data_IF_791566554253
#
_entry.id   IF_791566554253
#
_cell.length_a   1.000
_cell.length_b   1.000
_cell.length_c   1.000
_cell.angle_alpha   90.00
_cell.angle_beta   90.00
_cell.angle_gamma   90.00
#
_symmetry.space_group_name_H-M   'P 1'
#
loop_
_entity.id
_entity.type
_entity.pdbx_description
1 polymer ?
#
# COMPACT_ATOMS: atom_id res chain seq x y z
N UNK A 1 -27.25 -15.24 15.82
CA UNK A 1 -28.12 -15.05 15.56
C UNK A 1 -29.01 -14.99 16.88
N UNK A 2 -29.62 -13.31 17.10
CA UNK A 2 -30.29 -13.87 18.29
C UNK A 2 -31.87 -13.05 17.55
N UNK A 3 -32.73 -13.50 18.53
CA UNK A 3 -34.46 -13.36 18.03
C UNK A 3 -35.08 -12.71 18.69
N UNK A 4 -35.44 -12.18 18.65
CA UNK A 4 -37.09 -11.81 20.36
C UNK A 4 -38.23 -11.60 20.17
N UNK A 5 -39.52 -10.98 20.37
CA UNK A 5 -40.70 -10.83 20.54
C UNK A 5 -40.73 -9.28 20.77
N UNK A 6 -40.92 -8.79 19.84
CA UNK A 6 -40.30 -6.80 20.81
C UNK A 6 -41.97 -5.99 19.70
N UNK A 7 -42.48 -5.03 20.15
CA UNK A 7 -43.06 -3.61 19.35
C UNK A 7 -42.51 -2.66 18.97
N UNK A 8 -42.73 -2.00 17.87
CA UNK A 8 -42.62 -0.84 17.46
C UNK A 8 -43.74 0.22 17.26
N UNK A 9 -43.23 1.45 17.91
CA UNK A 9 -45.07 1.98 18.05
C UNK A 9 -45.62 2.34 16.94
N UNK A 10 -44.81 2.49 15.66
CA UNK A 10 -45.71 2.61 14.35
C UNK A 10 -45.94 1.63 13.45
N UNK A 11 -45.68 0.41 14.29
CA UNK A 11 -45.66 -0.97 13.05
C UNK A 11 -46.66 -2.27 14.08
N UNK A 12 -46.46 -2.00 15.28
CA UNK A 12 -46.95 -3.23 15.99
C UNK A 12 -45.95 -4.44 16.39
N UNK A 13 -46.57 -5.10 17.27
CA UNK A 13 -45.88 -6.44 17.33
C UNK A 13 -45.26 -7.31 16.16
N UNK A 14 -44.11 -7.80 17.17
CA UNK A 14 -43.44 -8.54 15.69
C UNK A 14 -42.39 -9.32 16.24
N UNK A 15 -41.18 -9.79 15.53
CA UNK A 15 -40.28 -10.44 15.77
C UNK A 15 -38.77 -9.72 15.48
N UNK A 16 -38.08 -9.16 16.17
CA UNK A 16 -36.33 -8.97 16.22
C UNK A 16 -35.82 -9.38 15.79
N UNK A 17 -35.05 -9.81 14.71
CA UNK A 17 -34.16 -9.89 14.37
C UNK A 17 -32.51 -9.61 14.55
N UNK A 18 -31.63 -9.91 14.81
CA UNK A 18 -29.99 -9.31 15.15
C UNK A 18 -29.37 -10.74 13.63
N UNK A 19 -28.83 -9.86 12.92
CA UNK A 19 -27.72 -10.75 12.34
C UNK A 19 -26.33 -10.00 12.36
N UNK A 20 -25.26 -10.47 11.88
CA UNK A 20 -24.09 -9.86 11.87
C UNK A 20 -23.90 -8.51 11.40
N UNK A 21 -24.87 -8.15 10.41
CA UNK A 21 -24.73 -7.07 9.33
C UNK A 21 -26.22 -6.28 9.55
N UNK A 22 -27.57 -6.81 9.82
CA UNK A 22 -28.91 -6.08 9.62
C UNK A 22 -29.46 -6.33 11.06
N UNK A 23 -30.73 -5.15 11.83
CA UNK A 23 -31.18 -5.69 12.35
C UNK A 23 -32.85 -5.70 11.70
N UNK A 24 -33.09 -6.79 11.86
CA UNK A 24 -34.59 -6.75 10.92
C UNK A 24 -35.83 -7.30 11.75
N UNK A 25 -36.47 -6.62 11.54
CA UNK A 25 -38.26 -6.25 12.66
C UNK A 25 -39.08 -6.97 11.48
N UNK A 26 -39.67 -8.01 11.40
CA UNK A 26 -40.65 -8.88 11.15
C UNK A 26 -42.18 -8.66 12.02
N UNK A 27 -43.27 -8.48 10.79
CA UNK A 27 -44.52 -8.51 11.35
C UNK A 27 -45.33 -9.97 10.28
N UNK A 28 -46.50 -10.32 11.18
CA UNK A 28 -47.21 -11.18 10.41
C UNK A 28 -48.60 -10.02 9.92
N UNK A 29 -48.73 -10.37 8.72
CA UNK A 29 -49.87 -9.94 8.18
C UNK A 29 -50.86 -10.61 7.44
N UNK A 30 -52.12 -10.63 7.75
CA UNK A 30 -53.44 -11.68 6.56
C UNK A 30 -54.22 -12.46 7.72
N UNK A 31 -55.61 -12.28 7.64
CA UNK A 31 -56.43 -13.05 8.71
C UNK A 31 -56.59 -14.42 8.60
N UNK A 32 -56.67 -14.85 6.85
CA UNK A 32 -56.95 -16.30 6.72
C UNK A 32 -55.14 -17.26 6.41
N UNK A 33 -54.68 -16.30 5.65
CA UNK A 33 -53.22 -17.01 5.62
C UNK A 33 -52.30 -16.16 6.45
N UNK A 34 -51.46 -15.66 7.24
CA UNK A 34 -50.70 -15.26 7.87
C UNK A 34 -49.27 -15.42 6.62
N UNK A 35 -49.10 -14.05 6.42
CA UNK A 35 -47.66 -13.97 6.05
C UNK A 35 -46.37 -13.48 7.03
N UNK A 36 -45.05 -13.97 7.41
CA UNK A 36 -44.10 -12.54 7.57
C UNK A 36 -43.60 -12.20 6.50
N UNK A 37 -43.56 -10.87 7.01
CA UNK A 37 -43.12 -9.44 5.94
C UNK A 37 -41.90 -8.56 7.18
N UNK A 38 -41.24 -8.29 6.06
CA UNK A 38 -39.87 -7.47 6.61
C UNK A 38 -40.76 -5.96 7.16
N UNK A 39 -40.87 -5.55 7.99
CA UNK A 39 -41.50 -3.94 8.49
C UNK A 39 -40.21 -3.01 8.88
N UNK A 40 -39.05 -3.45 9.16
CA UNK A 40 -37.79 -2.90 9.14
C UNK A 40 -36.64 -3.33 9.11
N UNK A 41 -35.74 -2.98 8.45
CA UNK A 41 -34.37 -3.47 8.44
C UNK A 41 -33.37 -2.27 7.90
N UNK A 42 -32.33 -2.66 9.07
CA UNK A 42 -31.95 -1.40 9.55
C UNK A 42 -30.44 -2.29 9.71
N UNK A 43 -29.24 -1.66 9.00
CA UNK A 43 -27.99 -1.78 8.75
C UNK A 43 -27.31 -1.24 9.82
N UNK A 44 -26.27 -2.18 10.71
CA UNK A 44 -25.55 -1.79 11.84
C UNK A 44 -24.50 -0.72 11.62
N UNK A 45 -24.23 -0.80 10.33
CA UNK A 45 -23.59 0.23 9.48
C UNK A 45 -24.28 1.97 9.74
N UNK A 46 -25.39 1.63 9.57
CA UNK A 46 -26.42 3.02 9.67
C UNK A 46 -26.48 3.44 10.89
N UNK A 47 -26.42 3.05 12.03
CA UNK A 47 -26.77 2.84 13.49
C UNK A 47 -26.01 4.30 13.99
N UNK A 48 -26.38 5.29 14.76
CA UNK A 48 -25.96 6.09 15.04
C UNK A 48 -25.69 6.32 16.31
N UNK A 49 -26.60 6.42 17.50
CA UNK A 49 -26.59 5.56 18.43
C UNK A 49 -27.67 4.60 18.98
N UNK A 50 -27.24 3.94 20.28
CA UNK A 50 -27.95 3.08 21.00
C UNK A 50 -27.76 3.42 22.00
N UNK A 51 -29.43 3.22 22.76
CA UNK A 51 -29.57 3.30 24.28
C UNK A 51 -30.75 2.17 24.50
N UNK A 52 -30.16 2.02 25.90
CA UNK A 52 -31.09 1.14 26.60
C UNK A 52 -32.40 1.85 27.49
N UNK A 53 -33.50 1.96 27.26
CA UNK A 53 -34.67 2.38 27.88
C UNK A 53 -35.26 1.41 28.79
N UNK A 54 -36.57 1.71 30.00
CA UNK A 54 -36.96 1.37 30.88
C UNK A 54 -37.42 0.00 30.31
N UNK A 55 -38.21 -0.42 28.93
CA UNK A 55 -38.39 -1.78 28.80
C UNK A 55 -38.30 -1.78 26.82
N UNK A 56 -37.41 -1.42 26.41
CA UNK A 56 -36.59 -1.56 25.05
C UNK A 56 -35.56 -0.80 24.62
N UNK A 57 -35.23 -1.02 23.40
CA UNK A 57 -33.90 -0.04 22.86
C UNK A 57 -34.53 0.55 22.28
N UNK A 58 -33.22 2.08 21.70
CA UNK A 58 -34.40 3.46 21.06
C UNK A 58 -32.66 3.39 20.36
N UNK A 59 -33.19 3.45 19.09
CA UNK A 59 -32.07 3.08 17.77
C UNK A 59 -32.01 4.09 17.00
N UNK A 60 -31.22 5.50 17.44
CA UNK A 60 -31.53 6.28 16.05
C UNK A 60 -30.17 5.59 14.57
N UNK A 61 -30.35 5.80 13.67
CA UNK A 61 -29.89 5.24 12.26
C UNK A 61 -30.37 6.36 11.04
N UNK A 62 -29.25 6.10 10.47
CA UNK A 62 -29.38 6.97 8.91
C UNK A 62 -30.03 5.97 7.68
N UNK A 63 -31.20 6.10 7.96
CA UNK A 63 -32.02 5.91 6.24
C UNK A 63 -31.69 6.94 5.60
N UNK A 64 -33.06 6.89 4.55
CA UNK A 64 -33.34 8.29 3.99
C UNK A 64 -33.86 9.16 5.04
N UNK A 65 -33.40 9.61 5.74
CA UNK A 65 -33.79 10.10 7.03
C UNK A 65 -33.22 10.06 8.38
N UNK A 66 -32.81 10.88 9.04
CA UNK A 66 -32.59 10.09 10.36
C UNK A 66 -33.69 9.95 11.52
N UNK A 67 -33.42 8.88 11.21
CA UNK A 67 -35.09 8.44 12.73
C UNK A 67 -34.41 7.51 13.84
N UNK A 68 -35.63 7.41 14.49
CA UNK A 68 -35.70 7.01 15.86
C UNK A 68 -36.45 6.03 16.00
N UNK A 69 -35.90 4.84 15.79
CA UNK A 69 -36.99 3.51 16.39
C UNK A 69 -36.61 2.97 17.69
N UNK A 70 -38.16 2.95 18.65
CA UNK A 70 -37.61 1.92 20.18
C UNK A 70 -38.42 1.09 20.20
N UNK A 71 -37.68 -0.56 20.12
CA UNK A 71 -38.12 -1.37 20.06
C UNK A 71 -38.57 -1.77 21.32
N UNK A 72 -39.53 -2.21 21.87
CA UNK A 72 -40.02 -2.71 23.39
C UNK A 72 -39.98 -3.78 22.86
N UNK A 73 -39.13 -4.65 24.00
CA UNK A 73 -39.33 -6.15 23.95
C UNK A 73 -40.02 -6.66 25.02
N UNK A 74 -40.73 -7.65 24.65
CA UNK A 74 -41.79 -8.03 25.18
C UNK A 74 -41.19 -9.09 26.42
N UNK A 75 -40.02 -8.97 26.50
CA UNK A 75 -39.77 -10.29 27.47
C UNK A 75 -38.36 -9.37 28.20
N UNK A 76 -38.91 -8.89 29.38
CA UNK A 76 -37.69 -7.54 29.70
C UNK A 76 -36.26 -8.75 29.83
N UNK A 77 -36.34 -9.78 30.44
CA UNK A 77 -35.25 -10.36 30.65
C UNK A 77 -34.42 -10.75 29.52
N UNK A 78 -35.12 -10.56 28.44
CA UNK A 78 -34.33 -10.86 27.01
C UNK A 78 -33.50 -8.92 26.56
N UNK A 79 -33.78 -7.88 27.39
CA UNK A 79 -33.70 -6.85 26.87
C UNK A 79 -32.50 -6.57 27.39
N UNK A 80 -31.31 -6.27 28.06
CA UNK A 80 -29.91 -6.76 28.25
C UNK A 80 -29.17 -7.22 27.11
N UNK A 81 -29.77 -8.70 26.92
CA UNK A 81 -29.33 -9.65 25.94
C UNK A 81 -29.35 -9.39 24.32
N UNK A 82 -30.08 -8.44 24.16
CA UNK A 82 -30.77 -7.58 22.93
C UNK A 82 -29.45 -6.31 22.71
N UNK A 83 -29.56 -5.56 23.67
CA UNK A 83 -28.87 -4.54 23.90
C UNK A 83 -27.49 -4.59 23.42
N UNK A 84 -27.41 -5.80 24.78
CA UNK A 84 -25.37 -6.23 24.30
C UNK A 84 -25.16 -6.76 22.96
N UNK A 85 -25.99 -7.29 22.16
CA UNK A 85 -25.75 -8.29 21.20
C UNK A 85 -25.61 -6.99 20.01
N UNK A 86 -26.22 -5.90 20.04
CA UNK A 86 -26.49 -4.96 19.16
C UNK A 86 -25.01 -4.26 19.24
N UNK A 87 -24.76 -3.37 20.60
CA UNK A 87 -23.91 -2.95 21.38
C UNK A 87 -22.39 -3.65 20.78
N UNK A 88 -22.31 -5.07 20.74
CA UNK A 88 -21.10 -5.73 20.26
C UNK A 88 -20.93 -5.94 19.03
N UNK A 89 -21.90 -5.78 18.21
CA UNK A 89 -22.19 -6.08 16.83
C UNK A 89 -21.71 -4.73 16.47
N UNK A 90 -22.08 -2.97 16.61
CA UNK A 90 -21.58 -2.22 16.44
C UNK A 90 -20.06 -2.05 16.78
N UNK A 91 -19.42 -2.26 17.82
CA UNK A 91 -18.14 -2.11 17.91
C UNK A 91 -16.98 -2.96 17.61
N UNK A 92 -17.92 -4.57 16.74
CA UNK A 92 -17.07 -5.12 16.64
C UNK A 92 -16.82 -4.69 15.09
N UNK A 93 -17.95 -3.73 14.08
CA UNK A 93 -18.34 -3.43 13.28
C UNK A 93 -16.88 -1.80 12.97
N UNK A 94 -16.88 -1.00 14.31
CA UNK A 94 -16.06 -0.17 14.39
C UNK A 94 -14.80 -0.57 14.38
N UNK A 95 -14.28 -1.57 15.01
CA UNK A 95 -12.73 -2.12 14.92
C UNK A 95 -12.91 -2.35 13.71
N UNK A 96 -13.26 -3.03 13.30
CA UNK A 96 -13.31 -4.08 11.60
C UNK A 96 -12.72 -2.61 11.03
N UNK A 97 -13.69 -1.24 10.69
CA UNK A 97 -13.76 -0.09 9.91
C UNK A 97 -12.33 0.41 10.32
N UNK A 98 -11.88 0.71 11.58
CA UNK A 98 -10.88 0.96 12.22
C UNK A 98 -9.56 1.04 11.47
N UNK A 99 -9.83 -0.84 11.81
CA UNK A 99 -8.39 -1.71 10.71
C UNK A 99 -8.31 -1.67 9.50
N UNK A 100 -9.18 -1.51 8.59
CA UNK A 100 -9.24 -1.17 6.98
C UNK A 100 -8.67 -0.19 7.10
N UNK A 101 -9.46 1.37 7.63
CA UNK A 101 -8.70 2.43 7.93
C UNK A 101 -7.37 2.53 8.03
N UNK A 102 -6.70 2.16 8.80
CA UNK A 102 -5.75 1.73 9.17
C UNK A 102 -4.78 1.40 8.18
N UNK A 103 -4.92 -0.04 7.96
CA UNK A 103 -4.62 -0.76 6.42
C UNK A 103 -4.43 -0.08 5.18
N UNK A 104 -5.42 0.68 5.31
CA UNK A 104 -5.70 1.78 3.69
C UNK A 104 -4.45 2.90 4.10
N UNK A 105 -4.21 3.68 5.07
CA UNK A 105 -3.10 4.36 5.33
C UNK A 105 -2.12 4.03 5.62
N UNK A 106 -1.75 2.82 5.94
CA UNK A 106 -0.39 2.18 5.84
C UNK A 106 -0.02 2.05 4.34
N UNK A 107 -0.86 1.26 3.56
CA UNK A 107 -0.68 1.24 2.14
C UNK A 107 -0.11 2.40 1.48
N UNK A 108 -1.24 3.75 1.70
CA UNK A 108 -0.81 4.67 1.01
C UNK A 108 0.81 5.27 1.25
N UNK A 109 0.65 5.01 2.43
CA UNK A 109 2.59 4.96 3.41
C UNK A 109 3.36 4.74 2.51
N UNK A 110 2.68 3.30 2.14
CA UNK A 110 4.47 2.76 1.67
C UNK A 110 4.47 2.60 0.66
N UNK A 111 3.69 2.80 -0.46
CA UNK A 111 3.51 3.13 -1.32
C UNK A 111 4.17 4.09 -1.60
N UNK A 112 3.64 5.73 -1.62
CA UNK A 112 4.94 6.89 -1.47
C UNK A 112 5.99 6.20 -1.03
N UNK A 113 6.46 5.97 -0.03
CA UNK A 113 8.08 5.51 0.52
C UNK A 113 8.62 4.73 -0.77
N UNK A 114 8.19 3.78 -1.25
CA UNK A 114 8.48 2.79 -2.32
C UNK A 114 8.87 3.40 -3.16
N UNK A 115 8.19 4.82 -3.50
CA UNK A 115 8.50 5.49 -4.95
C UNK A 115 9.22 6.51 -4.85
N UNK A 116 9.70 7.28 -3.50
CA UNK A 116 10.68 7.79 -3.65
C UNK A 116 12.10 7.53 -3.32
N UNK A 117 11.80 6.26 -2.65
CA UNK A 117 13.23 5.09 -2.86
C UNK A 117 13.64 4.95 -4.07
N UNK A 118 12.75 4.79 -4.86
CA UNK A 118 13.38 4.77 -6.77
C UNK A 118 13.87 5.61 -6.86
N UNK A 119 13.27 6.96 -6.54
CA UNK A 119 13.54 8.13 -6.69
C UNK A 119 15.14 8.41 -6.99
N UNK A 120 15.26 8.26 -5.54
CA UNK A 120 16.51 8.38 -4.53
C UNK A 120 17.51 7.43 -5.41
N UNK A 121 17.12 6.37 -5.42
CA UNK A 121 18.44 4.98 -6.31
C UNK A 121 19.08 5.69 -7.51
N UNK A 122 17.74 6.09 -8.50
CA UNK A 122 18.04 6.44 -9.38
C UNK A 122 19.01 7.52 -10.05
N UNK A 123 18.49 8.84 -8.62
CA UNK A 123 19.31 9.86 -8.63
C UNK A 123 21.13 9.28 -8.15
N UNK A 124 21.16 8.64 -7.04
CA UNK A 124 22.15 7.69 -6.58
C UNK A 124 23.22 7.49 -7.84
N UNK A 125 22.66 6.45 -8.78
CA UNK A 125 22.94 5.82 -9.62
C UNK A 125 23.90 7.10 -11.00
N UNK A 126 22.82 7.91 -10.99
CA UNK A 126 23.02 9.21 -11.90
C UNK A 126 24.36 10.43 -11.61
N UNK A 127 24.52 9.72 -9.60
CA UNK A 127 25.89 11.05 -9.45
C UNK A 127 27.00 9.60 -9.28
N UNK A 128 26.76 8.14 -9.14
CA UNK A 128 27.85 7.53 -9.46
C UNK A 128 28.48 7.49 -11.17
N UNK A 129 27.76 7.51 -11.65
CA UNK A 129 27.98 7.80 -13.25
C UNK A 129 28.49 8.85 -13.93
N UNK A 130 28.16 9.99 -12.82
CA UNK A 130 28.60 11.14 -13.34
C UNK A 130 30.13 11.83 -12.35
N UNK A 131 30.14 10.85 -11.48
CA UNK A 131 31.39 11.07 -10.53
C UNK A 131 32.48 9.86 -11.00
N UNK A 132 32.13 9.06 -11.99
CA UNK A 132 33.25 8.47 -12.93
C UNK A 132 34.09 9.52 -14.16
N UNK A 133 35.11 9.28 -14.18
CA UNK A 133 36.25 9.61 -14.88
C UNK A 133 36.39 11.06 -14.70
N UNK A 134 36.41 11.66 -15.77
CA UNK A 134 36.35 13.45 -15.90
C UNK A 134 35.14 13.99 -15.17
N UNK A 135 35.06 14.24 -14.02
CA UNK A 135 34.09 15.03 -13.17
C UNK A 135 33.24 15.64 -13.12
N UNK A 136 32.24 16.57 -13.75
CA UNK A 136 31.51 17.26 -13.84
C UNK A 136 30.82 17.62 -12.86
N UNK A 137 31.35 18.05 -11.85
CA UNK A 137 30.70 19.19 -10.67
C UNK A 137 29.73 19.69 -10.61
N UNK A 138 29.49 20.81 -11.73
CA UNK A 138 27.73 21.53 -11.92
C UNK A 138 26.57 20.57 -11.62
N UNK A 139 27.24 19.31 -13.06
CA UNK A 139 25.76 18.39 -12.55
C UNK A 139 25.82 17.52 -11.31
N UNK A 140 26.77 17.46 -10.92
CA UNK A 140 26.81 16.31 -9.46
C UNK A 140 26.36 17.23 -8.80
N UNK A 141 26.55 18.83 -8.39
CA UNK A 141 26.05 19.50 -7.26
C UNK A 141 24.60 19.71 -7.46
N UNK A 142 23.90 19.22 -8.78
CA UNK A 142 22.66 19.65 -9.34
C UNK A 142 22.12 18.14 -8.42
N UNK A 143 22.89 17.30 -9.09
CA UNK A 143 21.89 15.47 -9.16
C UNK A 143 22.30 15.27 -7.14
N UNK A 144 22.99 15.91 -6.62
CA UNK A 144 23.05 16.09 -4.84
C UNK A 144 21.44 16.55 -4.41
N UNK A 145 21.09 18.06 -4.95
CA UNK A 145 20.61 18.14 -4.46
C UNK A 145 19.18 17.95 -4.55
N UNK A 146 19.23 17.29 -5.72
CA UNK A 146 18.00 16.40 -6.19
C UNK A 146 17.55 15.62 -4.97
N UNK A 147 18.62 14.35 -4.83
CA UNK A 147 18.95 13.68 -4.07
C UNK A 147 18.68 13.72 -2.81
N UNK A 148 18.73 14.95 -2.09
CA UNK A 148 18.49 15.59 -0.87
C UNK A 148 17.06 16.32 -0.89
N UNK A 149 16.32 16.54 -1.91
CA UNK A 149 15.12 16.57 -1.75
C UNK A 149 13.84 15.40 -2.19
N UNK A 150 14.52 14.62 -2.73
CA UNK A 150 13.98 13.09 -2.66
C UNK A 150 14.17 12.39 -1.50
N UNK A 151 15.28 12.37 -0.90
CA UNK A 151 15.70 12.01 0.43
C UNK A 151 14.86 12.34 2.03
N UNK A 152 14.60 13.98 1.76
CA UNK A 152 13.68 14.41 2.89
C UNK A 152 12.28 14.08 2.15
N UNK A 153 11.94 13.15 1.30
CA UNK A 153 10.73 13.00 0.96
C UNK A 153 10.50 11.60 1.47
N UNK A 154 11.55 10.56 1.40
CA UNK A 154 11.49 9.43 1.84
C UNK A 154 11.33 9.73 3.59
N UNK A 155 12.18 10.21 4.11
CA UNK A 155 12.14 10.64 5.71
C UNK A 155 10.86 11.06 5.94
N UNK A 156 10.19 11.45 5.23
CA UNK A 156 8.63 11.98 6.01
C UNK A 156 7.85 11.10 5.70
N UNK A 157 7.72 9.94 5.02
CA UNK A 157 6.35 8.94 4.00
C UNK A 157 6.04 8.11 4.80
N UNK A 158 7.47 7.31 6.15
CA UNK A 158 6.84 6.31 6.75
C UNK A 158 7.59 6.08 7.58
N UNK A 159 7.56 5.52 9.02
CA UNK A 159 8.30 4.54 9.62
C UNK A 159 9.13 3.40 9.35
N UNK A 160 8.69 3.01 8.31
CA UNK A 160 9.89 2.07 7.35
C UNK A 160 10.49 2.34 6.45
N UNK A 161 11.09 4.15 6.54
CA UNK A 161 12.16 4.49 5.69
C UNK A 161 13.42 4.00 5.84
N UNK A 162 13.85 3.65 4.68
CA UNK A 162 15.62 3.48 4.82
C UNK A 162 16.19 4.74 5.67
N UNK A 163 17.01 4.22 6.71
CA UNK A 163 17.82 4.92 7.78
C UNK A 163 18.85 5.84 7.05
N UNK A 164 19.02 6.08 6.31
CA UNK A 164 20.39 6.61 5.01
C UNK A 164 20.60 8.05 5.94
N UNK A 165 21.79 8.52 5.64
CA UNK A 165 22.68 9.38 5.99
C UNK A 165 23.17 10.02 4.76
N UNK A 166 23.47 11.87 4.78
CA UNK A 166 24.13 12.03 3.47
C UNK A 166 24.82 12.83 4.01
N UNK A 167 25.53 13.28 4.91
CA UNK A 167 26.57 14.22 5.58
C UNK A 167 27.58 13.93 4.85
N UNK A 168 28.29 12.59 5.07
CA UNK A 168 29.09 11.96 3.89
C UNK A 168 29.58 12.29 2.65
N UNK A 169 28.43 11.95 1.72
CA UNK A 169 28.52 12.49 0.26
C UNK A 169 28.04 13.73 0.26
N UNK A 170 27.61 14.78 1.00
CA UNK A 170 27.84 16.52 0.65
C UNK A 170 28.96 16.90 0.92
N UNK A 171 29.59 16.34 2.17
CA UNK A 171 31.34 16.75 2.37
C UNK A 171 31.82 16.79 1.04
N UNK A 172 32.13 15.35 0.74
CA UNK A 172 32.97 15.08 -0.33
C UNK A 172 32.61 15.47 -1.72
N UNK A 173 31.28 15.96 -1.72
CA UNK A 173 30.77 16.80 -2.80
C UNK A 173 31.37 18.13 -2.93
N UNK A 174 31.32 19.10 -1.79
CA UNK A 174 31.90 19.87 -1.58
C UNK A 174 33.38 20.10 -1.45
N UNK A 175 33.94 19.49 -1.07
CA UNK A 175 35.60 19.06 -1.18
C UNK A 175 36.24 18.64 -2.56
N UNK A 176 34.97 18.25 -3.86
CA UNK A 176 35.75 17.94 -4.53
C UNK A 176 36.35 16.36 -4.71
N UNK A 177 36.32 15.86 -3.85
CA UNK A 177 36.79 14.41 -3.56
C UNK A 177 35.49 13.47 -3.86
N UNK A 178 36.38 12.64 -5.42
CA UNK A 178 35.44 12.20 -6.33
C UNK A 178 35.52 10.98 -5.57
N UNK A 179 36.26 9.98 -5.12
CA UNK A 179 36.35 8.78 -4.60
C UNK A 179 35.46 8.91 -3.47
N UNK A 180 35.83 9.59 -2.15
CA UNK A 180 35.00 9.57 -1.24
C UNK A 180 33.49 9.95 -1.70
N UNK A 181 33.59 10.84 -2.82
CA UNK A 181 31.53 11.00 -2.84
C UNK A 181 31.08 9.48 -3.66
N UNK A 182 31.72 8.65 -4.18
CA UNK A 182 31.33 7.49 -4.76
C UNK A 182 31.57 6.58 -3.61
N UNK A 183 32.59 6.47 -2.83
CA UNK A 183 32.47 5.56 -1.71
C UNK A 183 31.05 5.65 -0.91
N UNK A 184 30.38 7.35 -0.26
CA UNK A 184 29.44 7.63 0.43
C UNK A 184 27.95 7.28 -0.54
N UNK A 185 28.33 7.27 -1.89
CA UNK A 185 27.06 7.37 -2.52
C UNK A 185 26.60 5.87 -2.51
N UNK A 186 27.44 4.80 -3.03
CA UNK A 186 27.63 3.24 -2.76
C UNK A 186 27.03 2.73 -1.10
N UNK A 187 27.41 3.59 -0.09
CA UNK A 187 27.42 3.21 1.05
C UNK A 187 25.97 3.15 1.04
N UNK A 188 25.04 4.55 0.89
CA UNK A 188 23.38 4.78 0.54
C UNK A 188 23.02 4.18 0.21
N UNK A 189 22.44 3.70 -1.33
CA UNK A 189 22.68 2.30 -2.28
C UNK A 189 22.34 1.16 -1.73
N UNK A 190 23.77 0.87 -0.61
CA UNK A 190 23.67 -0.61 0.16
C UNK A 190 22.69 -0.13 1.10
N UNK A 191 22.79 0.16 1.90
CA UNK A 191 21.81 0.60 3.04
C UNK A 191 20.13 0.62 2.57
N UNK A 192 20.09 0.93 1.58
CA UNK A 192 18.76 1.56 0.84
C UNK A 192 18.43 -0.37 0.59
N UNK A 193 19.11 -1.07 -0.37
CA UNK A 193 18.71 -2.39 -0.47
C UNK A 193 18.79 -3.90 0.68
N UNK A 194 19.46 -3.12 1.68
CA UNK A 194 19.26 -3.60 2.75
C UNK A 194 17.93 -3.78 3.65
N UNK A 195 17.44 -2.31 3.46
CA UNK A 195 16.38 -1.80 3.94
C UNK A 195 15.22 -2.93 3.12
N UNK A 196 15.03 -2.64 1.75
CA UNK A 196 14.27 -3.15 0.86
C UNK A 196 14.34 -4.92 1.13
N UNK A 197 15.39 -5.39 1.18
CA UNK A 197 15.90 -7.10 1.95
C UNK A 197 14.96 -7.33 3.16
N UNK A 198 15.15 -6.19 3.60
CA UNK A 198 14.23 -6.45 5.00
C UNK A 198 13.02 -6.53 5.21
N UNK A 199 12.25 -5.45 4.05
CA UNK A 199 10.96 -5.35 4.19
C UNK A 199 10.59 -6.50 3.91
N UNK A 200 11.15 -6.95 2.63
CA UNK A 200 11.05 -8.31 1.89
C UNK A 200 10.59 -9.74 2.73
N UNK A 201 11.13 -9.93 3.98
CA UNK A 201 11.84 -10.98 5.29
C UNK A 201 10.23 -10.64 5.66
N UNK A 202 10.07 -9.58 6.21
CA UNK A 202 9.03 -9.45 6.97
C UNK A 202 7.08 -10.07 6.40
N UNK A 203 7.63 -11.13 5.37
CA UNK A 203 6.59 -11.52 4.47
C UNK A 203 5.76 -12.19 5.00
N UNK A 204 5.47 -11.48 6.42
CA UNK A 204 3.78 -11.76 7.12
C UNK A 204 2.88 -11.60 6.67
N UNK A 205 1.50 -12.10 7.10
CA UNK A 205 0.26 -11.93 6.15
C UNK A 205 -0.15 -10.30 6.45
N UNK A 206 0.71 -9.81 7.37
CA UNK A 206 -0.04 -8.32 7.45
C UNK A 206 0.57 -7.60 5.90
N UNK A 207 1.74 -7.78 5.25
CA UNK A 207 1.66 -7.33 3.54
C UNK A 207 0.62 -8.14 2.81
N UNK A 208 0.32 -9.25 3.22
CA UNK A 208 -0.86 -9.73 1.87
C UNK A 208 -1.92 -8.97 2.24
N UNK A 209 -2.19 -8.79 3.73
CA UNK A 209 -2.98 -7.83 3.61
C UNK A 209 -3.35 -6.24 3.45
N UNK A 210 -2.61 -6.00 3.22
CA UNK A 210 -1.98 -4.42 3.12
C UNK A 210 -2.33 -4.88 1.18
N UNK A 211 -1.79 -5.36 0.11
CA UNK A 211 -1.97 -5.17 -1.13
C UNK A 211 -1.80 -6.63 -1.91
N UNK A 212 -2.64 -6.87 -2.92
CA UNK A 212 -2.06 -8.09 -3.94
C UNK A 212 -0.49 -7.85 -4.36
N UNK A 213 -0.28 -6.70 -4.90
CA UNK A 213 0.56 -6.38 -5.74
C UNK A 213 2.00 -6.07 -4.96
N UNK A 214 2.28 -5.80 -3.81
CA UNK A 214 3.01 -4.84 -3.22
C UNK A 214 4.40 -5.95 -3.16
N UNK A 215 4.12 -7.36 -3.04
CA UNK A 215 5.41 -8.13 -3.26
C UNK A 215 6.38 -7.41 -5.02
N UNK A 216 5.32 -7.62 -5.65
CA UNK A 216 5.46 -7.42 -7.16
C UNK A 216 6.00 -5.85 -7.37
N UNK A 217 5.70 -5.07 -6.08
CA UNK A 217 6.19 -3.59 -6.62
C UNK A 217 7.78 -3.91 -5.71
N UNK A 218 7.59 -4.69 -4.97
CA UNK A 218 9.78 -4.38 -4.55
C UNK A 218 10.46 -5.55 -5.64
N UNK A 219 10.10 -6.44 -5.94
CA UNK A 219 10.36 -6.91 -6.97
C UNK A 219 10.77 -6.12 -8.75
N UNK A 220 9.94 -5.29 -8.89
CA UNK A 220 10.11 -4.18 -9.74
C UNK A 220 10.60 -3.03 -9.15
N UNK A 221 11.25 -3.03 -8.07
CA UNK A 221 12.32 -1.59 -7.39
C UNK A 221 13.88 -2.57 -7.77
N UNK A 222 13.84 -3.89 -7.29
CA UNK A 222 15.02 -4.73 -7.37
C UNK A 222 15.24 -4.64 -8.49
N UNK A 223 14.33 -5.22 -9.62
CA UNK A 223 14.81 -4.74 -11.15
C UNK A 223 15.38 -3.22 -11.48
N UNK A 224 14.74 -2.31 -11.11
CA UNK A 224 15.21 -1.31 -11.28
C UNK A 224 16.65 -1.05 -10.65
N UNK A 225 17.11 -1.34 -9.89
CA UNK A 225 18.42 -1.55 -8.88
C UNK A 225 19.20 -2.29 -10.23
N UNK A 226 19.17 -3.34 -10.47
CA UNK A 226 19.69 -4.03 -11.27
C UNK A 226 20.07 -3.63 -12.76
N UNK A 227 18.97 -3.06 -13.67
CA UNK A 227 18.88 -2.19 -14.82
C UNK A 227 19.98 -1.17 -14.50
N UNK A 228 19.85 -0.44 -13.22
CA UNK A 228 21.10 0.65 -12.81
C UNK A 228 22.46 0.25 -12.76
N UNK A 229 22.55 -0.85 -11.96
CA UNK A 229 24.16 -1.72 -11.70
C UNK A 229 24.32 -1.61 -12.98
N UNK A 230 23.67 -2.49 -13.84
CA UNK A 230 24.40 -3.09 -15.35
C UNK A 230 24.68 -1.81 -15.87
N UNK A 231 23.74 -0.54 -16.07
CA UNK A 231 24.27 0.89 -16.63
C UNK A 231 25.42 1.42 -16.12
N UNK A 232 25.60 1.48 -14.84
CA UNK A 232 26.88 1.71 -14.33
C UNK A 232 28.41 1.01 -14.83
N UNK A 233 28.12 -0.27 -14.61
CA UNK A 233 29.34 -1.65 -15.03
C UNK A 233 29.88 -1.13 -16.14
N UNK A 234 28.76 -0.63 -17.35
CA UNK A 234 29.07 -0.34 -18.18
C UNK A 234 29.39 0.94 -18.92
N UNK A 235 29.36 1.88 -17.90
CA UNK A 235 30.18 3.14 -17.86
C UNK A 235 31.53 3.02 -17.29
N UNK A 236 31.74 1.90 -16.50
CA UNK A 236 32.92 2.03 -16.06
C UNK A 236 33.48 0.54 -16.72
N UNK A 237 33.37 0.26 -17.42
CA UNK A 237 33.31 -1.08 -18.30
C UNK A 237 34.21 -2.50 -17.61
N UNK A 238 33.28 -3.06 -16.57
CA UNK A 238 32.72 -3.86 -15.81
C UNK A 238 32.94 -5.06 -16.57
N UNK A 239 33.75 -5.97 -16.23
CA UNK A 239 33.31 -7.62 -17.19
C UNK A 239 32.51 -8.48 -16.60
N UNK A 240 31.50 -7.96 -15.21
CA UNK A 240 30.73 -8.89 -14.73
C UNK A 240 29.24 -8.44 -15.41
N UNK A 241 29.03 -7.31 -15.99
CA UNK A 241 27.81 -6.91 -16.58
C UNK A 241 27.17 -7.59 -17.56
N UNK A 242 27.63 -8.70 -17.74
CA UNK A 242 27.04 -10.04 -18.95
C UNK A 242 26.44 -10.95 -18.04
N UNK A 243 26.89 -11.40 -16.67
CA UNK A 243 26.20 -11.87 -15.93
C UNK A 243 24.91 -11.29 -15.02
N UNK A 244 25.42 -9.96 -15.05
CA UNK A 244 24.31 -9.71 -14.44
C UNK A 244 23.10 -8.78 -15.29
N UNK A 245 23.30 -8.88 -16.47
CA UNK A 245 22.21 -9.02 -17.13
C UNK A 245 21.17 -10.20 -17.39
N UNK A 246 22.03 -11.56 -17.51
CA UNK A 246 21.48 -12.63 -17.55
C UNK A 246 20.56 -13.07 -15.97
N UNK A 247 21.00 -12.22 -15.16
CA UNK A 247 19.93 -12.30 -13.48
C UNK A 247 19.17 -11.68 -14.02
N UNK A 248 19.26 -10.49 -14.52
CA UNK A 248 18.33 -9.32 -14.75
C UNK A 248 16.93 -9.75 -15.62
N UNK A 249 17.74 -10.26 -16.77
CA UNK A 249 16.71 -10.96 -18.08
C UNK A 249 15.86 -12.41 -17.13
N UNK A 250 16.39 -12.88 -16.56
CA UNK A 250 15.89 -14.49 -15.72
C UNK A 250 14.32 -13.58 -14.57
N UNK A 251 15.16 -12.89 -13.62
CA UNK A 251 13.95 -11.62 -13.04
C UNK A 251 12.94 -11.09 -13.73
N UNK A 252 13.28 -10.66 -14.98
CA UNK A 252 12.16 -9.73 -15.81
C UNK A 252 11.40 -11.21 -16.18
N UNK A 253 11.33 -12.03 -16.99
CA UNK A 253 10.57 -13.49 -17.08
C UNK A 253 9.52 -13.85 -16.46
N UNK A 254 10.18 -14.01 -15.05
CA UNK A 254 9.51 -14.63 -13.70
C UNK A 254 8.62 -12.97 -13.03
N UNK A 255 9.18 -12.12 -12.87
CA UNK A 255 8.16 -11.14 -12.87
C UNK A 255 6.86 -10.77 -13.99
N UNK A 256 7.29 -11.10 -14.80
CA UNK A 256 5.99 -11.25 -16.28
C UNK A 256 5.34 -12.28 -16.07
N UNK A 257 5.76 -13.72 -15.62
CA UNK A 257 4.90 -14.97 -15.61
C UNK A 257 4.19 -14.65 -14.23
N UNK A 258 4.31 -13.97 -13.00
CA UNK A 258 3.91 -13.92 -11.40
C UNK A 258 2.71 -12.52 -12.00
N UNK A 259 3.40 -11.66 -11.96
CA UNK A 259 2.58 -10.54 -11.84
C UNK A 259 1.32 -9.81 -13.12
N UNK A 260 1.24 -10.27 -14.24
CA UNK A 260 0.58 -10.04 -14.96
C UNK A 260 0.77 -9.08 -15.31
N UNK A 261 2.30 -8.30 -15.07
CA UNK A 261 2.55 -7.43 -15.70
C UNK A 261 2.95 -7.57 -17.35
N UNK A 262 2.34 -6.57 -18.10
CA UNK A 262 2.40 -6.13 -19.43
C UNK A 262 4.21 -5.75 -19.54
N UNK A 263 5.28 -6.02 -18.78
CA UNK A 263 6.36 -5.92 -19.28
C UNK A 263 6.68 -6.55 -20.39
N UNK A 264 6.82 -6.30 -21.65
CA UNK A 264 7.23 -6.61 -22.79
C UNK A 264 8.39 -7.78 -22.40
N UNK A 265 8.61 -8.65 -21.74
CA UNK A 265 9.89 -9.40 -21.76
C UNK A 265 10.64 -9.55 -23.14
N UNK A 266 10.32 -9.48 -23.99
CA UNK A 266 11.36 -8.82 -25.54
C UNK A 266 11.51 -7.33 -25.61
N UNK A 267 10.63 -6.62 -25.32
CA UNK A 267 11.03 -5.20 -25.40
C UNK A 267 12.72 -5.07 -24.39
N UNK A 268 12.58 -5.49 -22.90
CA UNK A 268 13.21 -5.80 -22.00
C UNK A 268 14.59 -6.35 -21.88
N UNK A 269 14.56 -7.50 -22.57
CA UNK A 269 15.55 -8.26 -23.51
C UNK A 269 16.18 -7.78 -24.67
N UNK A 270 15.40 -6.97 -25.84
CA UNK A 270 16.14 -6.37 -27.17
C UNK A 270 17.05 -5.00 -26.19
N UNK A 271 16.34 -4.75 -25.08
CA UNK A 271 16.89 -3.64 -24.52
C UNK A 271 18.50 -3.61 -23.93
N UNK A 272 18.38 -5.31 -23.35
CA UNK A 272 19.43 -5.35 -22.42
C UNK A 272 20.51 -5.87 -23.40
N UNK A 273 19.94 -6.91 -25.07
CA UNK A 273 20.87 -7.12 -25.86
C UNK A 273 20.93 -6.03 -26.57
N UNK A 274 20.63 -4.79 -27.03
CA UNK A 274 21.51 -3.76 -27.83
C UNK A 274 21.76 -2.98 -26.69
N UNK A 275 22.27 -2.95 -25.20
CA UNK A 275 22.74 -2.64 -24.70
C UNK A 275 24.29 -3.01 -24.62
N UNK A 276 24.55 -4.31 -24.95
CA UNK A 276 25.70 -4.95 -24.66
C UNK A 276 26.27 -4.74 -26.42
N UNK A 277 25.48 -4.38 -27.11
CA UNK A 277 26.07 -4.22 -28.73
C UNK A 277 26.53 -3.25 -28.94
N UNK A 278 25.70 -2.30 -28.53
CA UNK A 278 26.07 -0.65 -29.39
C UNK A 278 26.62 0.26 -27.88
N UNK A 279 27.16 0.07 -27.04
CA UNK A 279 28.53 0.50 -26.33
C UNK A 279 27.20 2.02 -25.58
N UNK A 280 26.42 1.77 -25.31
CA UNK A 280 25.06 2.80 -25.14
C UNK A 280 25.51 4.21 -24.61
N UNK A 281 24.96 5.10 -25.19
CA UNK A 281 24.90 6.25 -24.92
C UNK A 281 23.41 6.84 -23.86
N UNK A 282 23.82 7.42 -22.62
CA UNK A 282 23.04 7.78 -21.30
C UNK A 282 21.45 7.65 -21.67
N UNK A 283 21.47 7.96 -22.72
CA UNK A 283 19.82 8.29 -23.04
C UNK A 283 18.98 7.04 -22.99
N UNK A 284 19.28 5.92 -23.27
CA UNK A 284 18.91 4.69 -23.57
C UNK A 284 18.21 4.22 -21.97
N UNK A 285 19.32 4.25 -21.08
CA UNK A 285 19.10 4.14 -20.12
C UNK A 285 17.74 4.46 -18.94
N UNK A 286 18.24 6.11 -19.57
CA UNK A 286 17.04 6.64 -19.53
C UNK A 286 15.46 6.14 -19.69
N UNK A 287 15.51 6.11 -21.11
CA UNK A 287 14.49 5.70 -21.73
C UNK A 287 13.61 4.04 -20.62
N UNK A 288 14.71 3.36 -20.23
CA UNK A 288 14.10 2.35 -19.44
C UNK A 288 13.91 2.41 -18.20
N UNK A 289 14.52 3.26 -17.47
CA UNK A 289 14.23 3.94 -16.26
C UNK A 289 12.63 4.45 -16.11
N UNK A 290 12.18 4.83 -17.02
CA UNK A 290 10.76 5.85 -17.26
C UNK A 290 9.89 4.33 -17.69
N UNK A 291 10.37 3.56 -18.35
CA UNK A 291 9.50 2.13 -18.45
C UNK A 291 8.95 1.48 -17.45
N UNK A 292 10.16 1.43 -16.21
CA UNK A 292 9.95 0.76 -15.01
C UNK A 292 9.22 1.57 -13.97
N UNK A 293 9.56 2.81 -13.84
CA UNK A 293 8.71 4.45 -12.95
C UNK A 293 7.46 4.11 -13.87
N UNK A 294 6.58 3.93 -14.91
CA UNK A 294 5.44 3.63 -15.42
C UNK A 294 4.73 2.25 -15.00
N UNK A 295 5.41 1.59 -14.53
CA UNK A 295 5.20 0.07 -14.15
C UNK A 295 4.54 0.39 -12.95
N UNK A 296 5.95 0.52 -11.53
CA UNK A 296 5.83 0.68 -10.63
C UNK A 296 4.99 1.83 -10.29
N UNK A 297 4.38 2.76 -10.74
CA UNK A 297 3.37 3.62 -10.71
C UNK A 297 1.76 3.07 -10.83
N UNK A 298 1.66 2.23 -11.94
CA UNK A 298 0.70 1.03 -12.21
C UNK A 298 0.58 -0.09 -10.80
N UNK A 299 1.42 -0.38 -10.49
CA UNK A 299 1.52 -1.47 -9.48
C UNK A 299 1.03 -0.82 -8.28
N UNK A 300 1.25 0.47 -7.63
CA UNK A 300 0.99 1.01 -6.57
C UNK A 300 0.02 2.04 -6.59
N UNK A 301 -0.73 2.21 -8.08
CA UNK A 301 -1.80 2.98 -7.99
C UNK A 301 -3.23 1.75 -8.12
#
# INVERSE_FOLDING_TARGET
>A
MLTCEAYLAEVGTGTLELTEQHLTFYVKKGFITKRTEKAREISITDIMTLAQKDQGVEITWRGIEILTDTFVINDSKLLSEVYEAIAKSLEQYKEAEAKKADAKRTRDELAKTLWASLKVVNTLFDLLMSLNGRVGWPKVETLFKNFQEDSDEVKKTSALAPAFESDELGSAIEDRLPEEALKAAYNILQEIHESFEQLTATKDDFMKELHPNYVDALEVIEACYILNDIALGMTVADEKVKEEIDVFVQMLEDLAKKANLKADANQVRSLADRMLVEGTSDNRVIESRRGFEEQIEKLLS
#
